data_IF_173110123553
#
_entry.id   IF_173110123553
#
_cell.length_a   1.000
_cell.length_b   1.000
_cell.length_c   1.000
_cell.angle_alpha   90.00
_cell.angle_beta   90.00
_cell.angle_gamma   90.00
#
_symmetry.space_group_name_H-M   'P 1'
#
loop_
_entity.id
_entity.type
_entity.pdbx_description
1 polymer ?
#
# COMPACT_ATOMS: atom_id res chain seq x y z
N UNK A 1 -19.02 -13.80 -50.88
CA UNK A 1 -20.03 -12.96 -50.19
C UNK A 1 -19.21 -12.08 -49.48
N UNK A 2 -19.26 -10.72 -49.80
CA UNK A 2 -18.20 -9.77 -49.09
C UNK A 2 -18.66 -8.93 -47.98
N UNK A 3 -18.24 -9.08 -46.98
CA UNK A 3 -18.69 -8.80 -45.44
C UNK A 3 -17.54 -7.35 -45.51
N UNK A 4 -18.43 -6.51 -46.00
CA UNK A 4 -18.58 -5.14 -45.59
C UNK A 4 -18.39 -4.88 -43.92
N UNK A 5 -17.88 -5.59 -42.76
CA UNK A 5 -17.87 -5.82 -41.50
C UNK A 5 -16.95 -4.30 -40.73
N UNK A 6 -16.96 -3.15 -40.28
CA UNK A 6 -16.67 -2.34 -39.44
C UNK A 6 -14.72 -2.75 -39.45
N UNK A 7 -13.81 -2.41 -40.47
CA UNK A 7 -12.62 -2.81 -40.92
C UNK A 7 -11.43 -2.17 -39.55
N UNK A 8 -12.09 -1.90 -37.84
CA UNK A 8 -11.18 -1.19 -37.08
C UNK A 8 -11.68 -1.55 -35.55
N UNK A 9 -11.91 -2.72 -35.26
CA UNK A 9 -12.97 -3.04 -34.26
C UNK A 9 -12.98 -5.00 -34.41
N UNK A 10 -12.30 -5.52 -32.95
CA UNK A 10 -12.71 -6.88 -32.86
C UNK A 10 -13.53 -6.89 -32.04
N UNK A 11 -14.84 -7.16 -32.65
CA UNK A 11 -16.40 -7.08 -31.89
C UNK A 11 -16.23 -5.63 -30.72
N UNK A 12 -16.62 -5.77 -30.07
CA UNK A 12 -17.30 -4.77 -28.99
C UNK A 12 -17.11 -3.83 -28.06
N UNK A 13 -15.39 -4.64 -27.89
CA UNK A 13 -14.36 -4.69 -26.90
C UNK A 13 -13.19 -3.67 -26.71
N UNK A 14 -12.20 -3.70 -28.16
CA UNK A 14 -11.31 -3.23 -28.60
C UNK A 14 -11.05 -3.05 -29.58
N UNK A 15 -10.72 -1.87 -30.54
CA UNK A 15 -9.75 -1.88 -32.03
C UNK A 15 -9.03 -2.44 -32.33
N UNK A 16 -8.88 -2.93 -33.38
CA UNK A 16 -7.44 -3.59 -34.11
C UNK A 16 -6.48 -3.34 -33.69
N UNK A 17 -6.04 -1.94 -33.82
CA UNK A 17 -5.17 -1.25 -33.64
C UNK A 17 -4.44 -1.47 -32.08
N UNK A 18 -5.51 -1.53 -31.63
CA UNK A 18 -5.41 -1.79 -29.69
C UNK A 18 -4.84 -3.05 -29.53
N UNK A 19 -5.21 -4.13 -30.11
CA UNK A 19 -4.92 -5.67 -30.04
C UNK A 19 -3.20 -5.62 -30.96
N UNK A 20 -3.10 -5.01 -31.88
CA UNK A 20 -1.66 -5.15 -32.64
C UNK A 20 -1.00 -4.46 -31.60
N UNK A 21 -1.16 -3.30 -30.90
CA UNK A 21 -0.33 -2.42 -30.33
C UNK A 21 -0.25 -3.55 -28.79
N UNK A 22 -0.66 -4.39 -28.56
CA UNK A 22 -0.32 -5.14 -27.19
C UNK A 22 0.08 -6.46 -27.53
N UNK A 23 -0.06 -7.01 -29.08
CA UNK A 23 0.86 -8.19 -29.67
C UNK A 23 2.22 -7.32 -29.95
N UNK A 24 2.58 -6.23 -29.61
CA UNK A 24 3.83 -5.89 -29.66
C UNK A 24 4.60 -4.84 -28.50
N UNK A 25 3.75 -5.76 -27.12
CA UNK A 25 3.90 -5.40 -26.05
C UNK A 25 3.57 -3.69 -25.44
N UNK A 26 2.83 -3.16 -26.42
CA UNK A 26 2.95 -1.81 -25.92
C UNK A 26 1.12 -1.95 -25.51
N UNK A 27 0.87 -2.09 -24.65
CA UNK A 27 0.01 -2.39 -22.90
C UNK A 27 -0.32 -1.43 -22.22
N UNK A 28 -1.77 -1.78 -21.98
CA UNK A 28 -2.28 -0.85 -20.84
C UNK A 28 -1.80 -0.36 -19.56
N UNK A 29 -1.60 0.49 -18.74
CA UNK A 29 -0.72 0.68 -17.70
C UNK A 29 -1.39 -0.51 -16.74
N UNK A 30 -2.42 -1.23 -16.56
CA UNK A 30 -3.05 -2.43 -15.26
C UNK A 30 -2.30 -3.20 -16.35
N UNK A 31 -1.65 -3.90 -17.38
CA UNK A 31 -0.94 -4.46 -18.19
C UNK A 31 0.46 -5.05 -17.78
N UNK A 32 1.05 -3.44 -17.42
CA UNK A 32 2.29 -3.52 -17.25
C UNK A 32 2.45 -4.66 -15.89
N UNK A 33 3.02 -6.13 -16.06
CA UNK A 33 3.05 -6.85 -14.85
C UNK A 33 4.23 -7.38 -15.07
N UNK A 34 4.99 -7.70 -14.21
CA UNK A 34 6.27 -8.73 -14.27
C UNK A 34 6.41 -10.02 -15.50
N UNK A 35 5.19 -10.59 -15.56
CA UNK A 35 5.34 -11.31 -16.33
C UNK A 35 5.21 -10.68 -18.00
N UNK A 36 4.82 -9.81 -18.09
CA UNK A 36 4.27 -8.83 -19.58
C UNK A 36 6.25 -8.47 -19.88
N UNK A 37 6.50 -7.73 -18.88
CA UNK A 37 7.97 -6.98 -18.94
C UNK A 37 8.97 -8.12 -18.96
N UNK A 38 8.95 -9.32 -18.96
CA UNK A 38 10.03 -10.82 -18.96
C UNK A 38 9.63 -10.97 -19.89
N UNK A 39 8.47 -11.32 -20.53
CA UNK A 39 7.77 -11.70 -21.76
C UNK A 39 8.34 -10.98 -22.75
N UNK A 40 7.62 -9.60 -22.83
CA UNK A 40 8.90 -8.62 -23.67
C UNK A 40 10.42 -8.89 -23.69
N UNK A 41 11.01 -8.88 -22.70
CA UNK A 41 12.83 -9.00 -22.48
C UNK A 41 12.62 -10.42 -23.23
N UNK A 42 12.50 -11.45 -23.34
CA UNK A 42 12.26 -12.70 -23.98
C UNK A 42 12.54 -12.29 -24.93
N UNK A 43 11.65 -12.07 -25.45
CA UNK A 43 10.96 -11.30 -27.23
C UNK A 43 12.36 -11.05 -27.79
N UNK A 44 12.69 -9.73 -27.20
CA UNK A 44 13.54 -9.37 -27.27
C UNK A 44 15.25 -9.83 -27.58
N UNK A 45 15.24 -10.50 -26.84
CA UNK A 45 16.61 -11.67 -26.22
C UNK A 45 16.67 -12.84 -27.60
N UNK A 46 14.89 -12.99 -27.98
CA UNK A 46 14.98 -14.17 -29.10
C UNK A 46 15.52 -13.43 -30.58
N UNK A 47 15.25 -12.23 -30.39
CA UNK A 47 15.39 -11.65 -31.94
C UNK A 47 16.34 -10.80 -31.52
N UNK A 48 17.51 -10.63 -30.86
CA UNK A 48 18.81 -10.27 -30.38
C UNK A 48 18.64 -9.23 -30.43
N UNK A 49 17.98 -8.64 -30.33
CA UNK A 49 17.67 -6.91 -30.09
C UNK A 49 19.16 -6.58 -29.18
N UNK A 50 18.71 -7.65 -28.22
CA UNK A 50 19.81 -7.37 -26.46
C UNK A 50 20.56 -8.66 -26.29
N UNK A 51 21.25 -8.18 -25.61
CA UNK A 51 22.46 -10.01 -24.81
C UNK A 51 21.61 -9.64 -23.37
N UNK A 52 22.20 -10.90 -23.46
CA UNK A 52 22.06 -11.60 -21.89
C UNK A 52 22.19 -11.22 -21.08
N UNK A 53 23.48 -9.73 -20.64
CA UNK A 53 23.88 -8.92 -19.57
C UNK A 53 22.95 -8.07 -19.48
N UNK A 54 22.33 -7.37 -20.61
CA UNK A 54 20.98 -6.58 -20.68
C UNK A 54 20.09 -6.90 -20.11
N UNK A 55 19.45 -8.17 -20.70
CA UNK A 55 18.27 -8.67 -20.29
C UNK A 55 18.19 -8.85 -18.67
N UNK A 56 19.45 -9.49 -17.85
CA UNK A 56 19.43 -9.60 -16.72
C UNK A 56 18.94 -8.57 -16.11
N UNK A 57 19.99 -7.12 -16.69
CA UNK A 57 19.72 -5.57 -16.16
C UNK A 57 18.91 -5.43 -15.78
N UNK A 58 17.78 -5.45 -17.02
CA UNK A 58 16.15 -4.89 -17.29
C UNK A 58 14.94 -5.76 -16.35
N UNK A 59 15.56 -7.18 -16.52
CA UNK A 59 14.56 -8.07 -15.10
C UNK A 59 14.96 -7.53 -13.54
N UNK A 60 16.16 -7.00 -13.43
CA UNK A 60 16.42 -6.15 -12.01
C UNK A 60 15.34 -4.96 -11.74
N UNK A 61 15.42 -4.63 -12.66
CA UNK A 61 14.18 -2.73 -13.02
C UNK A 61 13.12 -3.41 -12.01
N UNK A 62 12.56 -2.43 -11.32
CA UNK A 62 11.47 -2.67 -10.41
C UNK A 62 10.14 -2.21 -11.62
N UNK A 63 8.67 -2.99 -11.22
CA UNK A 63 8.08 -2.74 -11.90
C UNK A 63 7.16 -1.44 -11.84
N UNK A 64 7.38 -0.73 -10.54
CA UNK A 64 7.18 0.82 -10.68
C UNK A 64 8.20 1.47 -11.55
N UNK A 65 8.94 1.07 -12.05
CA UNK A 65 9.65 2.16 -12.79
C UNK A 65 9.27 1.94 -14.13
N UNK A 66 8.76 1.11 -14.55
CA UNK A 66 8.25 0.65 -15.49
C UNK A 66 6.99 1.45 -16.18
N UNK A 67 6.08 1.37 -15.28
CA UNK A 67 4.86 2.28 -14.79
C UNK A 67 5.15 3.42 -14.75
N UNK A 68 6.35 4.02 -14.02
CA UNK A 68 6.12 5.54 -14.27
C UNK A 68 6.79 6.44 -15.70
N UNK A 69 6.72 6.02 -16.04
CA UNK A 69 6.62 6.05 -17.51
C UNK A 69 5.73 6.94 -17.98
N UNK A 70 6.01 7.53 -19.60
CA UNK A 70 4.77 8.70 -19.41
C UNK A 70 4.10 7.25 -21.04
N UNK A 71 3.17 7.98 -21.51
CA UNK A 71 2.52 7.00 -22.63
C UNK A 71 2.94 7.10 -23.84
N UNK A 72 3.41 6.10 -24.10
CA UNK A 72 3.09 6.25 -25.95
C UNK A 72 2.46 6.65 -26.62
N UNK A 73 1.51 6.04 -26.51
CA UNK A 73 0.14 6.33 -27.67
C UNK A 73 -1.06 6.29 -26.73
N UNK A 74 -2.41 5.97 -27.01
CA UNK A 74 -3.35 5.96 -26.24
C UNK A 74 -4.27 5.52 -27.50
N UNK A 75 -5.63 4.54 -27.05
CA UNK A 75 -6.29 3.46 -27.84
C UNK A 75 -7.78 3.98 -27.48
N UNK A 76 -8.46 3.40 -28.41
CA UNK A 76 -9.96 3.13 -28.44
C UNK A 76 -10.35 1.73 -27.20
N UNK A 77 -11.19 1.44 -25.91
CA UNK A 77 -11.24 0.95 -25.16
C UNK A 77 -12.45 0.85 -24.88
N UNK A 78 -13.24 -0.42 -25.15
CA UNK A 78 -14.71 -1.04 -24.88
C UNK A 78 -16.22 -0.14 -25.65
N UNK A 79 -17.11 -0.29 -25.11
CA UNK A 79 -18.17 0.45 -26.34
C UNK A 79 -18.72 1.94 -25.75
N UNK A 80 -18.05 2.42 -24.97
CA UNK A 80 -18.33 3.41 -25.10
C UNK A 80 -16.47 4.94 -25.27
N UNK A 81 -15.71 3.97 -26.29
CA UNK A 81 -14.49 4.40 -26.84
C UNK A 81 -13.52 5.46 -25.85
N UNK A 82 -14.03 4.61 -24.84
CA UNK A 82 -13.03 5.33 -23.35
C UNK A 82 -11.52 5.39 -24.22
N UNK A 83 -10.76 6.31 -23.65
CA UNK A 83 -9.25 6.66 -24.05
C UNK A 83 -8.46 6.07 -23.11
N UNK A 84 -7.69 5.07 -23.37
CA UNK A 84 -6.70 4.18 -22.72
C UNK A 84 -5.33 4.09 -23.03
N UNK A 85 -4.82 5.33 -22.11
CA UNK A 85 -3.24 5.35 -22.40
C UNK A 85 -2.16 3.98 -22.45
N UNK A 86 -1.64 3.98 -23.59
CA UNK A 86 -0.62 2.35 -23.63
C UNK A 86 0.78 2.90 -23.32
N UNK A 87 1.24 1.52 -22.99
CA UNK A 87 2.87 2.01 -22.96
C UNK A 87 3.67 0.74 -23.48
N UNK A 88 4.75 1.18 -24.59
CA UNK A 88 5.85 0.16 -25.16
C UNK A 88 6.45 0.03 -24.58
N UNK A 89 6.78 -0.98 -23.97
CA UNK A 89 7.72 -2.12 -23.26
C UNK A 89 9.04 -2.32 -24.05
N UNK A 90 8.65 -2.66 -25.34
CA UNK A 90 9.90 -2.85 -26.17
C UNK A 90 10.56 -1.23 -25.62
N UNK A 91 10.24 -0.25 -26.31
CA UNK A 91 10.73 1.27 -26.44
C UNK A 91 11.61 1.55 -24.72
N UNK A 92 10.56 1.47 -23.46
CA UNK A 92 11.10 1.66 -22.72
C UNK A 92 12.28 0.95 -22.20
N UNK A 93 12.57 0.09 -22.63
CA UNK A 93 13.50 -1.45 -22.47
C UNK A 93 15.00 -0.37 -23.30
N UNK A 94 14.65 -0.19 -24.60
CA UNK A 94 15.91 0.57 -25.46
C UNK A 94 16.16 1.94 -24.37
N UNK A 95 15.25 2.73 -24.05
CA UNK A 95 15.82 3.96 -23.13
C UNK A 95 16.13 3.91 -21.93
N UNK A 96 15.74 2.44 -21.37
CA UNK A 96 16.18 2.11 -19.98
C UNK A 96 18.16 1.62 -20.51
N UNK A 97 18.15 1.21 -21.54
CA UNK A 97 19.50 0.81 -21.62
C UNK A 97 20.71 1.41 -22.08
N UNK A 98 19.72 2.73 -22.45
CA UNK A 98 20.75 4.12 -23.35
C UNK A 98 21.13 4.63 -21.86
N UNK A 99 20.03 4.79 -21.13
CA UNK A 99 20.47 5.83 -19.70
C UNK A 99 20.27 5.12 -18.36
N UNK A 100 20.96 4.11 -18.03
CA UNK A 100 21.21 3.17 -16.78
C UNK A 100 21.66 4.13 -15.79
N UNK A 101 21.87 5.45 -16.05
CA UNK A 101 21.94 6.20 -14.91
C UNK A 101 20.79 6.65 -14.29
N UNK A 102 20.53 7.51 -15.30
CA UNK A 102 18.55 7.96 -14.87
C UNK A 102 17.61 7.09 -14.07
N UNK A 103 17.13 5.62 -14.50
CA UNK A 103 16.95 4.35 -13.87
C UNK A 103 17.30 4.29 -12.55
N UNK A 104 18.74 4.61 -12.37
CA UNK A 104 18.97 3.87 -10.98
C UNK A 104 18.81 5.47 -10.33
N UNK A 105 18.91 6.80 -10.58
CA UNK A 105 18.70 8.11 -9.85
C UNK A 105 17.05 8.09 -9.32
N UNK A 106 16.07 7.51 -10.05
CA UNK A 106 14.82 7.27 -10.21
C UNK A 106 14.64 6.58 -9.21
N UNK A 107 15.02 4.99 -9.17
CA UNK A 107 15.15 4.03 -7.74
C UNK A 107 15.79 4.87 -6.58
N UNK A 108 16.83 5.69 -6.66
CA UNK A 108 17.28 6.12 -5.28
C UNK A 108 16.26 7.32 -5.11
N UNK A 109 15.71 8.19 -5.67
CA UNK A 109 14.83 9.37 -5.11
C UNK A 109 13.51 8.78 -4.90
N UNK A 110 12.66 7.71 -5.61
CA UNK A 110 11.94 6.46 -5.20
C UNK A 110 12.05 6.30 -3.39
N UNK A 111 13.08 5.60 -3.29
CA UNK A 111 14.00 5.44 -2.07
C UNK A 111 14.33 6.16 -1.00
N UNK A 112 14.41 7.83 -1.23
CA UNK A 112 14.39 8.66 -0.27
C UNK A 112 13.15 9.16 -0.08
N UNK A 113 12.33 9.48 -1.14
CA UNK A 113 10.74 10.01 -0.82
C UNK A 113 10.12 9.21 -0.15
N UNK A 114 10.10 7.78 -0.14
CA UNK A 114 9.34 6.92 0.95
C UNK A 114 10.35 6.78 2.57
N UNK A 115 11.43 7.48 2.75
CA UNK A 115 11.96 7.22 3.96
C UNK A 115 11.65 8.89 4.59
N UNK A 116 11.60 10.20 3.33
CA UNK A 116 10.91 11.05 3.86
C UNK A 116 9.51 11.58 4.07
N UNK A 117 9.05 10.40 2.71
CA UNK A 117 7.39 10.52 2.65
C UNK A 117 6.49 9.88 4.68
N UNK A 118 7.38 9.24 5.09
CA UNK A 118 6.78 9.49 6.18
C UNK A 118 6.20 10.52 6.72
N UNK A 119 4.91 11.00 6.54
CA UNK A 119 4.25 12.08 7.50
C UNK A 119 5.25 11.82 8.79
N UNK A 120 5.12 12.65 9.48
CA UNK A 120 5.78 12.75 11.10
C UNK A 120 4.04 12.50 11.72
N UNK A 121 3.88 11.18 12.20
CA UNK A 121 2.62 10.37 12.47
C UNK A 121 2.27 11.84 13.95
N UNK A 122 1.07 12.58 13.70
CA UNK A 122 0.43 13.39 14.13
C UNK A 122 -0.61 13.11 15.26
N UNK A 123 -0.19 11.99 16.22
CA UNK A 123 -1.08 10.80 17.04
C UNK A 123 -0.03 10.22 18.02
N UNK A 124 -0.52 10.62 19.45
CA UNK A 124 0.07 10.06 20.32
C UNK A 124 -0.63 9.18 20.72
N UNK A 125 0.21 8.04 21.42
CA UNK A 125 -0.19 6.87 21.68
C UNK A 125 0.04 6.67 23.18
N UNK A 126 -1.16 6.03 23.78
CA UNK A 126 -1.04 5.80 25.13
C UNK A 126 -0.91 4.52 25.09
N UNK A 127 -0.43 3.69 26.55
CA UNK A 127 -0.37 2.43 27.14
C UNK A 127 -1.29 2.87 28.36
N UNK A 128 -2.22 1.91 28.51
CA UNK A 128 -3.17 2.77 29.62
C UNK A 128 -3.41 1.37 30.94
N UNK A 129 -3.77 1.53 32.10
CA UNK A 129 -4.47 0.38 33.00
C UNK A 129 -5.40 0.68 33.36
N UNK A 130 -6.76 0.09 33.59
CA UNK A 130 -7.86 0.68 33.55
C UNK A 130 -8.59 -0.67 34.93
N UNK A 131 -8.38 0.03 36.02
CA UNK A 131 -9.99 -0.45 37.02
C UNK A 131 -11.05 -1.43 36.75
N UNK A 132 -11.08 -2.52 36.67
CA UNK A 132 -12.30 -3.04 36.35
C UNK A 132 -13.46 -3.26 38.02
N UNK A 133 -14.35 -2.25 37.88
CA UNK A 133 -14.89 -2.48 39.06
C UNK A 133 -16.28 -3.77 38.84
N UNK A 134 -16.60 -4.14 39.74
CA UNK A 134 -17.90 -5.14 39.70
C UNK A 134 -18.36 -5.42 41.52
N UNK A 135 -19.50 -6.25 41.37
CA UNK A 135 -20.78 -6.12 42.41
C UNK A 135 -21.57 -5.39 43.18
N UNK A 136 -22.11 -4.98 43.85
CA UNK A 136 -23.40 -4.07 43.86
C UNK A 136 -23.11 -2.19 43.47
N UNK A 137 -24.01 -2.06 43.59
CA UNK A 137 -23.81 -0.34 43.56
C UNK A 137 -23.73 0.46 44.94
N UNK A 138 -24.07 -0.64 45.92
CA UNK A 138 -24.23 -0.53 47.22
C UNK A 138 -22.40 -0.47 47.66
N UNK A 139 -22.32 -1.69 47.04
CA UNK A 139 -20.49 -2.24 47.96
C UNK A 139 -19.94 -2.41 46.35
N UNK A 140 -19.30 -1.61 45.81
CA UNK A 140 -18.54 -2.04 44.80
C UNK A 140 -17.04 -2.70 45.26
N UNK A 141 -16.46 -3.48 44.25
CA UNK A 141 -15.61 -4.03 44.45
C UNK A 141 -14.62 -4.00 43.58
N UNK A 142 -13.32 -4.24 43.60
CA UNK A 142 -12.33 -4.06 42.30
C UNK A 142 -12.00 -5.65 42.02
N UNK A 143 -12.51 -5.87 40.49
CA UNK A 143 -12.43 -7.45 40.51
C UNK A 143 -11.33 -7.70 39.15
N UNK A 144 -10.37 -6.43 39.05
CA UNK A 144 -9.53 -6.70 38.25
C UNK A 144 -9.03 -5.59 37.64
N UNK A 145 -8.54 -5.26 36.74
CA UNK A 145 -7.28 -4.40 35.74
C UNK A 145 -7.01 -5.20 34.40
N UNK A 146 -7.60 -4.19 33.59
CA UNK A 146 -7.53 -3.81 31.98
C UNK A 146 -6.07 -3.36 31.75
N UNK A 147 -5.63 -3.78 30.91
CA UNK A 147 -4.23 -3.25 30.52
C UNK A 147 -4.74 -3.14 28.69
N UNK A 148 -3.87 -2.12 28.17
CA UNK A 148 -3.95 -2.08 26.52
C UNK A 148 -3.27 -0.80 26.30
N UNK A 149 -3.17 -0.47 24.56
CA UNK A 149 -2.99 0.93 24.62
C UNK A 149 -3.96 1.51 23.21
N UNK A 150 -4.06 2.59 23.27
CA UNK A 150 -5.12 3.37 22.40
C UNK A 150 -4.23 4.79 21.85
N UNK A 151 -4.95 5.73 20.98
CA UNK A 151 -4.80 6.75 20.47
C UNK A 151 -5.34 7.52 21.07
N UNK A 152 -4.50 8.78 21.87
CA UNK A 152 -4.86 10.02 22.38
C UNK A 152 -5.79 11.25 22.06
N UNK A 153 -6.75 11.66 21.85
CA UNK A 153 -7.39 12.41 21.46
C UNK A 153 -8.24 13.33 21.83
N UNK A 154 -6.92 14.39 22.36
CA UNK A 154 -7.52 15.50 23.31
C UNK A 154 -7.47 14.77 24.97
N UNK A 155 -8.56 14.85 25.68
CA UNK A 155 -8.93 14.14 26.77
C UNK A 155 -8.93 12.97 26.60
N UNK A 156 -9.11 11.86 25.81
CA UNK A 156 -9.83 11.18 25.27
C UNK A 156 -8.56 10.17 24.87
N UNK A 157 -8.25 8.80 25.42
CA UNK A 157 -8.10 7.40 25.32
C UNK A 157 -8.62 6.40 23.91
N UNK A 158 -8.73 6.26 22.59
CA UNK A 158 -8.95 5.71 21.68
C UNK A 158 -8.73 3.94 21.72
N UNK A 159 -9.37 3.44 22.79
CA UNK A 159 -8.38 2.14 22.76
C UNK A 159 -8.18 1.25 21.16
N UNK A 160 -7.28 0.54 20.95
CA UNK A 160 -6.93 -0.20 19.51
C UNK A 160 -6.73 -1.82 20.24
N UNK A 161 -6.26 -2.15 20.95
CA UNK A 161 -6.28 -3.23 22.12
C UNK A 161 -6.40 -3.40 23.28
N UNK A 162 -7.10 -4.68 24.00
CA UNK A 162 -6.27 -4.76 24.97
C UNK A 162 -5.75 -6.18 25.66
N UNK A 163 -5.55 -6.18 26.84
CA UNK A 163 -4.50 -7.50 27.60
C UNK A 163 -5.12 -7.62 29.02
N UNK A 164 -5.40 -9.14 29.06
CA UNK A 164 -5.69 -9.80 30.78
C UNK A 164 -4.92 -10.03 30.49
N UNK A 165 -4.21 -10.53 31.90
CA UNK A 165 -2.79 -11.33 31.92
C UNK A 165 -3.68 -12.91 31.94
N UNK A 166 -4.75 -13.30 31.83
CA UNK A 166 -5.35 -14.61 31.76
C UNK A 166 -5.89 -14.53 30.31
N UNK A 167 -5.78 -13.52 29.46
CA UNK A 167 -6.24 -13.86 28.18
C UNK A 167 -5.48 -13.25 26.94
N UNK A 168 -4.98 -14.08 25.71
CA UNK A 168 -4.48 -13.16 24.50
C UNK A 168 -5.26 -11.98 24.19
N UNK A 169 -4.50 -10.79 23.51
CA UNK A 169 -4.54 -9.85 22.77
C UNK A 169 -5.96 -10.14 22.30
N UNK A 170 -6.76 -8.83 22.28
CA UNK A 170 -8.52 -9.10 22.00
C UNK A 170 -8.86 -7.38 21.19
N UNK A 171 -9.56 -7.05 20.52
CA UNK A 171 -9.80 -5.61 20.16
C UNK A 171 -10.99 -5.05 21.41
N UNK A 172 -10.93 -4.09 21.37
CA UNK A 172 -12.14 -3.29 21.80
C UNK A 172 -12.74 -2.87 21.55
N UNK A 173 -14.03 -3.29 22.49
CA UNK A 173 -15.14 -2.96 22.13
C UNK A 173 -15.65 -1.41 23.00
N UNK A 174 -14.93 -0.93 23.93
CA UNK A 174 -14.97 0.42 24.49
C UNK A 174 -14.77 1.63 23.26
N UNK A 175 -15.37 2.27 23.52
CA UNK A 175 -15.76 3.69 22.18
C UNK A 175 -14.45 4.82 22.66
N UNK A 176 -14.35 5.35 23.92
CA UNK A 176 -12.93 5.98 24.83
C UNK A 176 -12.84 5.75 26.10
N UNK A 177 -11.45 5.87 26.63
CA UNK A 177 -11.48 6.45 27.50
C UNK A 177 -11.41 7.95 28.38
N UNK A 178 -11.86 8.78 29.37
CA UNK A 178 -11.53 9.62 30.19
C UNK A 178 -9.92 9.53 30.37
N UNK A 179 -9.43 10.69 30.08
CA UNK A 179 -8.15 10.85 30.73
C UNK A 179 -8.18 11.21 32.27
N UNK A 180 -9.09 12.03 32.63
CA UNK A 180 -9.64 12.57 33.99
C UNK A 180 -10.04 11.13 34.63
N UNK A 181 -10.01 10.45 34.18
CA UNK A 181 -10.68 9.07 34.77
C UNK A 181 -10.25 8.90 36.12
N UNK A 182 -10.55 8.70 37.14
CA UNK A 182 -9.88 8.21 38.35
C UNK A 182 -9.04 6.69 38.71
N UNK A 183 -9.99 5.68 37.67
CA UNK A 183 -9.94 4.69 37.87
C UNK A 183 -8.94 4.09 36.29
N UNK A 184 -8.08 5.42 35.65
CA UNK A 184 -7.24 5.03 34.73
C UNK A 184 -6.11 5.89 35.22
N UNK A 185 -4.92 5.03 34.62
CA UNK A 185 -3.39 5.23 34.33
C UNK A 185 -3.25 5.05 33.15
N UNK A 186 -2.09 5.93 32.73
CA UNK A 186 -1.45 6.00 31.18
C UNK A 186 -0.32 6.55 31.09
N UNK A 187 0.44 6.02 29.92
CA UNK A 187 1.98 6.38 30.40
C UNK A 187 1.75 6.85 28.17
N UNK A 188 2.73 8.49 27.85
CA UNK A 188 2.45 8.52 26.58
C UNK A 188 3.90 8.25 25.90
N UNK A 189 3.52 7.71 24.31
CA UNK A 189 4.66 7.93 23.52
C UNK A 189 4.06 8.23 22.28
N UNK A 190 5.27 8.80 22.02
CA UNK A 190 5.03 9.89 20.74
C UNK A 190 4.68 9.22 19.60
N UNK A 191 4.96 8.07 19.32
CA UNK A 191 4.41 6.99 18.01
C UNK A 191 4.79 5.82 18.56
N UNK A 192 4.11 4.39 17.85
CA UNK A 192 3.90 3.08 17.98
C UNK A 192 5.21 2.40 17.70
N UNK A 193 6.53 2.92 16.99
CA UNK A 193 7.67 2.32 17.31
C UNK A 193 8.35 3.14 18.59
N UNK A 194 8.00 4.02 19.16
CA UNK A 194 8.25 4.16 20.48
C UNK A 194 7.75 3.21 21.64
N UNK A 195 6.10 3.00 21.48
CA UNK A 195 5.52 2.23 22.36
C UNK A 195 6.24 0.70 22.12
N UNK A 196 6.55 0.46 20.82
CA UNK A 196 6.91 -0.94 20.91
C UNK A 196 8.80 -0.96 21.37
N UNK A 197 9.15 -0.08 21.57
CA UNK A 197 10.23 -0.14 22.03
C UNK A 197 9.83 -0.46 24.09
N UNK A 198 9.29 0.24 24.64
CA UNK A 198 9.19 -0.42 25.96
C UNK A 198 7.86 -1.46 25.86
N UNK A 199 6.97 -1.41 25.40
CA UNK A 199 6.47 -2.74 25.38
C UNK A 199 5.95 -3.17 24.13
N UNK A 200 6.76 -4.05 24.13
CA UNK A 200 7.00 -5.21 22.89
C UNK A 200 5.95 -6.32 22.26
N UNK A 201 5.13 -6.44 23.38
CA UNK A 201 3.64 -7.41 23.24
C UNK A 201 3.00 -6.61 22.17
N UNK A 202 3.07 -6.00 21.65
CA UNK A 202 1.79 -5.17 21.11
C UNK A 202 2.47 -5.32 19.65
N UNK A 203 3.87 -5.49 19.10
CA UNK A 203 4.39 -5.18 18.10
C UNK A 203 3.29 -6.07 16.59
N UNK A 204 3.10 -6.58 17.21
CA UNK A 204 1.81 -7.46 15.66
C UNK A 204 0.79 -6.91 15.61
N UNK A 205 0.55 -5.57 16.65
CA UNK A 205 -0.80 -4.62 16.49
C UNK A 205 -0.74 -3.56 15.65
N UNK A 206 0.52 -3.56 14.45
CA UNK A 206 0.22 -2.70 13.81
C UNK A 206 -1.06 -1.83 12.73
N UNK A 207 -1.79 -3.10 12.22
CA UNK A 207 -2.61 -3.22 11.48
C UNK A 207 -4.07 -2.70 12.07
N UNK A 208 -4.15 -2.83 13.61
CA UNK A 208 -5.30 -2.75 14.38
C UNK A 208 -5.28 -0.93 14.31
N UNK A 209 -4.04 -0.74 14.84
CA UNK A 209 -3.71 0.76 15.13
C UNK A 209 -4.14 1.65 14.06
N UNK A 210 -3.45 1.12 12.81
CA UNK A 210 -3.90 1.86 11.28
C UNK A 210 -5.68 1.68 11.35
N UNK A 211 -6.37 0.56 11.21
CA UNK A 211 -8.16 0.74 11.68
C UNK A 211 -8.25 1.92 12.46
N UNK A 212 -8.19 2.01 13.63
CA UNK A 212 -8.48 2.68 14.43
C UNK A 212 -7.96 4.21 14.06
N UNK A 213 -6.50 4.57 13.32
CA UNK A 213 -6.59 6.31 12.90
C UNK A 213 -7.35 6.34 11.78
N UNK A 214 -7.61 5.39 11.03
CA UNK A 214 -8.37 5.63 9.97
C UNK A 214 -10.00 5.94 9.85
N UNK A 215 -10.56 5.14 10.60
CA UNK A 215 -11.76 5.46 11.26
C UNK A 215 -11.90 6.75 12.32
N UNK A 216 -11.10 7.24 13.08
CA UNK A 216 -10.94 8.52 13.65
C UNK A 216 -10.49 9.70 13.04
N UNK A 217 -10.11 9.88 11.53
CA UNK A 217 -9.19 10.66 11.06
C UNK A 217 -7.89 11.49 11.84
N UNK A 218 -7.30 10.51 12.09
CA UNK A 218 -5.94 10.84 12.84
C UNK A 218 -4.53 10.22 12.04
N UNK A 219 -4.64 10.01 10.41
CA UNK A 219 -3.60 10.11 9.98
C UNK A 219 -2.57 11.27 9.36
#
# INVERSE_FOLDING_TARGET
MFNFGNSGYLGNKRSVRSEQAIESHEVPLSWITRSEINDTINDLLGDKEINDNEAKWLRKIPVYVWKAQEATSWHHTGKYFNRTPHYDLTYYAEEFLDDKQSVKDFIEQHRKNLKTGKKKQQYTIASYSHNVWGGTKKHPKLIGEEWGYGVLKGNKIIPVVFYMPDRDIYESDKKYYLCSSKNLTFTEYDNYEDLIKHEGLYKSTKRKLNKVLKEHHLE
#
